data_IF_263950663765
#
_entry.id   IF_263950663765
#
_cell.length_a   1.000
_cell.length_b   1.000
_cell.length_c   1.000
_cell.angle_alpha   90.00
_cell.angle_beta   90.00
_cell.angle_gamma   90.00
#
_symmetry.space_group_name_H-M   'P 1'
#
loop_
_entity.id
_entity.type
_entity.pdbx_description
1 polymer ?
#
# COMPACT_ATOMS: atom_id res chain seq x y z
N UNK A 1 -5.05 15.58 -5.89
CA UNK A 1 -4.55 15.02 -6.70
C UNK A 1 -5.86 13.89 -7.49
N UNK A 2 -6.65 13.35 -6.51
CA UNK A 2 -7.97 12.47 -6.81
C UNK A 2 -8.68 12.90 -7.41
N UNK A 3 -9.45 14.42 -7.09
CA UNK A 3 -10.31 15.17 -7.69
C UNK A 3 -10.26 15.45 -9.40
N UNK A 4 -8.42 15.55 -9.09
CA UNK A 4 -7.68 16.12 -10.71
C UNK A 4 -7.86 15.02 -11.41
N UNK A 5 -7.32 14.06 -11.18
CA UNK A 5 -7.43 12.85 -11.54
C UNK A 5 -8.95 12.39 -12.44
N UNK A 6 -10.01 12.83 -11.40
CA UNK A 6 -11.33 12.08 -12.11
C UNK A 6 -11.45 13.55 -13.25
N UNK A 7 -11.46 14.58 -12.83
CA UNK A 7 -11.83 15.91 -13.52
C UNK A 7 -10.71 15.77 -15.41
N UNK A 8 -9.59 14.66 -15.15
CA UNK A 8 -9.36 14.60 -16.60
C UNK A 8 -9.87 13.09 -17.26
N UNK A 9 -10.66 12.94 -16.30
CA UNK A 9 -11.47 11.88 -17.18
C UNK A 9 -11.31 10.07 -16.74
N UNK A 10 -10.56 9.89 -15.51
CA UNK A 10 -10.16 8.75 -14.69
C UNK A 10 -11.65 8.17 -14.11
N UNK A 11 -12.23 7.38 -14.45
CA UNK A 11 -14.11 6.77 -13.62
C UNK A 11 -13.07 6.44 -12.03
N UNK A 12 -14.13 6.69 -10.97
CA UNK A 12 -13.81 7.33 -9.71
C UNK A 12 -13.20 5.96 -9.28
N UNK A 13 -13.96 4.64 -9.32
CA UNK A 13 -13.90 3.80 -9.17
C UNK A 13 -12.73 2.88 -10.04
N UNK A 14 -11.40 3.44 -10.83
CA UNK A 14 -10.17 2.97 -11.24
C UNK A 14 -9.53 4.41 -10.45
N UNK A 15 -9.77 4.80 -9.72
CA UNK A 15 -8.91 5.33 -8.62
C UNK A 15 -8.44 5.09 -7.46
N UNK A 16 -6.99 4.72 -6.71
CA UNK A 16 -6.97 4.65 -5.56
C UNK A 16 -6.07 5.35 -5.04
N UNK A 17 -6.25 6.02 -3.94
CA UNK A 17 -5.36 6.81 -2.99
C UNK A 17 -4.45 6.14 -2.39
N UNK A 18 -2.66 6.93 -2.30
CA UNK A 18 -2.07 6.39 -1.44
C UNK A 18 -1.33 7.90 -0.52
N UNK A 19 -0.96 7.67 0.33
CA UNK A 19 0.34 9.18 0.20
C UNK A 19 -0.49 8.67 2.37
N UNK A 20 0.77 9.53 2.86
CA UNK A 20 1.13 9.29 4.61
C UNK A 20 0.67 9.93 5.05
N UNK A 21 -0.12 11.12 4.48
CA UNK A 21 -0.96 12.47 5.41
C UNK A 21 -2.38 12.52 4.71
N UNK A 22 -3.10 12.05 4.67
CA UNK A 22 -4.29 12.42 4.25
C UNK A 22 -5.02 13.25 5.18
N UNK A 23 -5.58 14.29 4.67
CA UNK A 23 -6.43 14.97 5.86
C UNK A 23 -7.49 14.78 5.75
N UNK A 24 -8.33 14.57 6.82
CA UNK A 24 -10.19 14.48 7.08
C UNK A 24 -10.99 15.06 5.68
N UNK A 25 -10.36 16.16 5.12
CA UNK A 25 -11.08 16.83 3.93
C UNK A 25 -10.78 16.15 2.48
N UNK A 26 -9.55 15.45 2.35
CA UNK A 26 -9.25 14.54 1.27
C UNK A 26 -9.91 13.20 1.27
N UNK A 27 -9.70 12.48 2.64
CA UNK A 27 -10.36 11.38 2.70
C UNK A 27 -11.77 11.66 2.89
N UNK A 28 -12.63 12.43 2.98
CA UNK A 28 -14.38 12.76 3.28
C UNK A 28 -14.63 12.95 1.41
N UNK A 29 -13.52 13.85 0.63
CA UNK A 29 -13.82 14.34 -0.76
C UNK A 29 -13.77 12.70 -1.77
N UNK A 30 -12.68 12.08 -1.59
CA UNK A 30 -12.43 11.04 -2.09
C UNK A 30 -13.32 9.74 -1.91
N UNK A 31 -13.78 9.72 -0.67
CA UNK A 31 -14.71 8.58 0.09
C UNK A 31 -16.19 9.31 -1.14
N UNK A 32 -16.55 10.23 -0.57
CA UNK A 32 -17.83 10.60 -1.49
C UNK A 32 -17.78 10.54 -3.03
N UNK A 33 -16.69 10.62 -3.41
CA UNK A 33 -16.60 10.46 -5.19
C UNK A 33 -16.73 9.03 -5.54
N UNK A 34 -16.46 8.23 -4.75
CA UNK A 34 -16.27 6.57 -4.29
C UNK A 34 -15.39 6.13 -5.18
N UNK A 35 -14.12 6.48 -4.91
CA UNK A 35 -12.92 6.07 -5.08
C UNK A 35 -12.96 4.67 -4.88
N UNK A 36 -11.70 3.84 -5.94
CA UNK A 36 -12.02 2.28 -5.81
C UNK A 36 -11.59 1.56 -4.33
N UNK A 37 -10.26 2.12 -3.66
CA UNK A 37 -10.09 2.06 -2.60
C UNK A 37 -8.75 3.20 -2.00
N UNK A 38 -8.76 3.05 -0.85
CA UNK A 38 -7.87 4.08 0.43
C UNK A 38 -6.59 3.03 0.55
N UNK A 39 -5.33 3.43 0.01
CA UNK A 39 -4.27 2.42 0.67
C UNK A 39 -3.85 3.74 1.97
N UNK A 40 -4.41 2.47 2.53
CA UNK A 40 -4.12 2.80 4.12
C UNK A 40 -2.68 2.80 4.76
N UNK A 41 -1.79 3.85 5.47
CA UNK A 41 -0.28 3.66 6.19
C UNK A 41 -0.65 3.44 7.37
N UNK A 42 -1.47 3.50 7.92
CA UNK A 42 -1.74 3.20 9.87
C UNK A 42 -3.03 2.93 10.19
N UNK A 43 -3.22 2.14 10.98
CA UNK A 43 -4.24 2.13 11.84
C UNK A 43 -5.24 2.82 12.68
N UNK A 44 -4.28 4.18 12.88
CA UNK A 44 -4.97 5.58 12.91
C UNK A 44 -6.39 5.99 11.71
N UNK A 45 -5.58 5.91 10.61
CA UNK A 45 -5.89 6.91 9.49
C UNK A 45 -7.28 5.03 9.40
N UNK A 46 -7.30 4.16 9.36
CA UNK A 46 -8.59 3.18 9.19
C UNK A 46 -9.39 3.34 9.90
N UNK A 47 -9.21 3.98 11.52
CA UNK A 47 -10.23 4.17 12.23
C UNK A 47 -10.97 5.50 12.38
N UNK A 48 -10.42 6.59 11.75
CA UNK A 48 -10.62 8.13 10.79
C UNK A 48 -11.46 8.03 9.49
N UNK A 49 -11.23 7.00 8.78
CA UNK A 49 -11.74 6.62 7.07
C UNK A 49 -13.39 6.04 8.09
N UNK A 50 -13.19 4.63 9.11
CA UNK A 50 -14.48 4.24 9.21
C UNK A 50 -15.64 4.90 9.97
N UNK A 51 -14.85 5.64 11.04
CA UNK A 51 -15.96 6.69 11.67
C UNK A 51 -16.40 7.54 10.50
N UNK A 52 -15.79 8.39 9.59
CA UNK A 52 -16.08 9.31 8.77
C UNK A 52 -17.30 8.33 8.09
N UNK A 53 -16.70 7.27 7.25
CA UNK A 53 -18.27 6.28 6.55
C UNK A 53 -19.40 5.95 7.17
N UNK A 54 -19.01 5.63 8.38
CA UNK A 54 -20.56 5.88 9.87
C UNK A 54 -20.90 6.28 9.67
N UNK A 55 -20.44 7.73 9.53
CA UNK A 55 -21.00 9.42 10.09
C UNK A 55 -21.97 9.63 8.56
N UNK A 56 -21.42 9.12 7.39
CA UNK A 56 -22.20 9.78 6.01
C UNK A 56 -22.73 8.35 5.20
N UNK A 57 -22.73 7.23 6.40
CA UNK A 57 -23.54 5.68 5.77
C UNK A 57 -23.37 5.16 4.94
N UNK A 58 -21.90 5.33 4.21
CA UNK A 58 -21.20 4.65 3.34
C UNK A 58 -20.39 3.71 3.70
N UNK A 59 -19.60 3.04 2.84
CA UNK A 59 -18.59 1.63 2.87
C UNK A 59 -17.49 2.16 2.06
N UNK A 60 -16.59 2.15 3.32
CA UNK A 60 -15.00 2.57 2.36
C UNK A 60 -14.25 1.70 1.99
N UNK A 61 -13.70 1.26 0.69
CA UNK A 61 -12.57 0.02 0.65
C UNK A 61 -11.27 0.80 1.00
N UNK A 62 -10.63 -0.46 1.86
CA UNK A 62 -9.25 -0.13 2.24
C UNK A 62 -8.41 -0.97 1.62
N UNK A 63 -7.41 -0.90 1.19
CA UNK A 63 -6.14 -1.89 0.84
C UNK A 63 -4.87 -1.59 2.23
N UNK A 64 -4.60 -2.25 3.03
CA UNK A 64 -3.63 -2.00 3.78
C UNK A 64 -2.33 -1.76 3.59
N UNK A 65 -1.49 -0.94 3.64
CA UNK A 65 -0.18 -0.74 3.40
C UNK A 65 0.75 -1.77 4.42
N UNK A 66 0.94 -2.76 4.60
CA UNK A 66 2.22 -3.60 5.52
C UNK A 66 3.18 -3.34 5.07
N UNK A 67 4.41 -3.04 5.61
CA UNK A 67 5.52 -2.91 6.42
C UNK A 67 6.52 -4.41 6.15
N UNK A 68 6.76 -5.26 5.11
CA UNK A 68 7.15 -6.30 5.11
C UNK A 68 8.46 -6.75 5.77
N UNK A 69 9.25 -5.76 6.24
CA UNK A 69 10.36 -5.48 7.28
C UNK A 69 11.51 -6.64 6.30
N UNK A 70 11.59 -5.74 5.20
CA UNK A 70 12.87 -6.21 3.76
C UNK A 70 13.60 -5.06 3.63
N UNK A 71 14.73 -5.28 4.21
CA UNK A 71 16.20 -4.39 3.88
C UNK A 71 15.95 -4.19 2.57
N UNK A 72 16.04 -3.37 1.40
CA UNK A 72 16.25 -3.22 0.40
C UNK A 72 17.54 -2.63 -0.10
N UNK A 73 18.31 -2.36 0.59
CA UNK A 73 19.54 -1.99 0.93
C UNK A 73 20.55 -3.16 1.38
N UNK A 74 20.99 -4.21 0.56
CA UNK A 74 21.81 -4.94 1.25
C UNK A 74 23.64 -5.00 1.69
N UNK A 75 23.71 -3.40 1.11
CA UNK A 75 25.60 -2.57 1.20
C UNK A 75 25.31 -2.14 2.23
N UNK A 76 26.26 -2.44 3.53
CA UNK A 76 26.52 -1.97 4.77
C UNK A 76 26.97 -0.69 4.55
N UNK A 77 27.00 0.45 3.87
CA UNK A 77 27.35 2.07 3.46
C UNK A 77 26.08 2.74 3.06
N UNK A 78 25.16 2.59 2.72
CA UNK A 78 23.56 3.76 2.53
C UNK A 78 22.89 3.23 3.71
N UNK A 79 23.21 4.29 4.67
CA UNK A 79 22.55 4.64 6.38
C UNK A 79 20.78 5.66 5.63
N UNK A 80 20.24 5.54 4.31
CA UNK A 80 19.42 6.07 3.97
C UNK A 80 18.28 5.21 3.64
N UNK A 81 18.32 4.01 4.42
CA UNK A 81 17.33 2.94 4.06
C UNK A 81 16.04 2.71 5.31
N UNK A 82 16.46 3.16 6.14
CA UNK A 82 15.72 3.61 7.45
C UNK A 82 14.67 4.57 7.80
N UNK A 83 14.58 5.16 6.39
CA UNK A 83 13.09 6.19 6.48
C UNK A 83 12.26 5.63 5.85
N UNK A 84 12.39 4.74 4.90
CA UNK A 84 11.10 3.78 4.12
C UNK A 84 10.79 2.83 5.11
N UNK A 85 11.49 2.31 6.19
CA UNK A 85 10.98 0.71 7.00
C UNK A 85 10.06 1.74 7.36
N UNK A 86 9.66 3.09 7.82
CA UNK A 86 8.79 3.91 8.63
C UNK A 86 6.93 3.54 8.71
N UNK A 87 6.94 3.39 7.57
CA UNK A 87 5.76 3.23 6.75
C UNK A 87 4.67 2.38 6.84
N UNK A 88 3.97 2.04 6.77
CA UNK A 88 3.01 0.54 6.87
C UNK A 88 2.93 0.26 8.16
N UNK A 89 2.06 -0.63 8.83
CA UNK A 89 1.50 -1.33 9.73
C UNK A 89 2.76 -2.49 10.21
N UNK A 90 2.93 -2.80 10.75
CA UNK A 90 3.92 -3.86 11.20
C UNK A 90 3.19 -4.54 11.61
N UNK A 91 4.09 -6.29 11.46
CA UNK A 91 3.39 -7.52 11.96
C UNK A 91 2.61 -7.28 13.19
N UNK A 92 3.26 -6.70 14.63
CA UNK A 92 2.83 -6.98 15.53
C UNK A 92 1.53 -6.10 15.91
N UNK A 93 1.38 -5.62 14.82
CA UNK A 93 -0.04 -4.84 14.86
C UNK A 93 -1.25 -5.78 14.13
N UNK A 94 -0.82 -6.61 12.96
CA UNK A 94 -1.84 -7.05 12.48
C UNK A 94 -2.93 -8.18 12.86
N UNK A 95 -2.91 -8.71 14.17
CA UNK A 95 -3.98 -9.18 15.02
C UNK A 95 -4.99 -7.84 15.70
N UNK A 96 -4.77 -7.11 16.16
CA UNK A 96 -5.41 -5.79 16.10
C UNK A 96 -6.35 -5.27 14.80
N UNK A 97 -5.33 -4.83 14.25
CA UNK A 97 -5.96 -4.66 12.44
C UNK A 97 -7.26 -5.49 11.99
N UNK A 98 -6.90 -6.98 11.96
CA UNK A 98 -7.46 -7.91 11.69
C UNK A 98 -9.14 -7.76 12.16
N UNK A 99 -8.93 -8.17 13.59
CA UNK A 99 -9.74 -7.93 14.27
C UNK A 99 -10.69 -6.75 14.14
N UNK A 100 -9.94 -5.62 13.90
CA UNK A 100 -10.91 -4.26 13.95
C UNK A 100 -11.42 -4.07 12.32
N UNK A 101 -10.61 -5.06 11.60
CA UNK A 101 -11.67 -4.77 10.18
C UNK A 101 -12.93 -5.89 10.27
N UNK A 102 -12.79 -7.10 10.65
CA UNK A 102 -13.70 -8.26 10.69
C UNK A 102 -15.11 -7.40 11.52
N UNK A 103 -14.95 -6.70 12.33
CA UNK A 103 -15.77 -6.14 13.52
C UNK A 103 -16.49 -4.57 13.05
N UNK A 104 -15.78 -3.93 11.53
CA UNK A 104 -16.24 -3.07 11.05
C UNK A 104 -17.15 -3.22 9.90
N UNK A 105 -18.39 -2.15 10.12
CA UNK A 105 -20.21 -2.15 9.06
C UNK A 105 -19.68 -1.46 7.95
N UNK A 106 -18.47 -0.52 8.21
CA UNK A 106 -18.58 0.42 6.70
C UNK A 106 -16.88 0.38 6.57
N UNK A 107 -16.19 -0.55 6.70
CA UNK A 107 -14.70 -0.73 6.14
C UNK A 107 -15.43 -2.03 5.36
N UNK A 108 -14.98 -2.40 4.00
CA UNK A 108 -14.48 -3.30 3.10
C UNK A 108 -13.12 -3.60 3.04
N UNK A 109 -12.40 -4.55 3.19
CA UNK A 109 -11.33 -4.97 3.16
C UNK A 109 -11.01 -5.28 1.57
N UNK A 110 -10.52 -4.75 0.95
CA UNK A 110 -9.78 -4.84 -0.78
C UNK A 110 -8.64 -5.50 -0.99
N UNK A 111 -8.15 -5.11 -0.08
CA UNK A 111 -6.58 -6.08 -0.16
C UNK A 111 -5.22 -5.55 0.28
N UNK A 112 -4.16 -6.07 0.20
CA UNK A 112 -3.06 -5.57 0.20
C UNK A 112 -1.98 -4.57 -0.15
N UNK A 113 -1.24 -3.68 -0.09
CA UNK A 113 -0.42 -2.58 -0.31
C UNK A 113 0.75 -3.00 0.20
N UNK A 114 2.25 -2.96 -0.89
CA UNK A 114 3.43 -2.61 -0.35
C UNK A 114 3.88 -1.84 -0.94
N UNK A 115 5.37 -1.28 -0.42
CA UNK A 115 6.16 -0.61 -1.13
C UNK A 115 7.60 -0.54 -0.34
N UNK A 116 8.83 -1.48 -1.10
CA UNK A 116 10.02 -1.84 -0.37
C UNK A 116 10.84 -0.73 -0.41
N UNK A 117 10.59 -0.04 -1.38
CA UNK A 117 11.49 1.53 -1.60
C UNK A 117 11.77 2.06 -3.17
N UNK A 118 12.52 2.48 -3.28
CA UNK A 118 13.06 3.12 -4.22
C UNK A 118 14.35 2.97 -5.37
N UNK A 119 14.74 3.12 -6.56
CA UNK A 119 15.74 2.75 -7.12
C UNK A 119 16.62 1.43 -6.85
N UNK A 120 15.44 0.54 -6.80
CA UNK A 120 16.34 -1.35 -6.55
C UNK A 120 16.42 -1.76 -7.84
N UNK A 121 17.93 -1.78 -7.48
CA UNK A 121 18.90 -1.93 -8.94
C UNK A 121 19.74 -3.47 -8.73
N UNK A 122 19.08 -4.21 -7.65
CA UNK A 122 19.24 -5.46 -7.96
C UNK A 122 17.09 -6.19 -7.59
N UNK A 123 16.72 -5.97 -8.91
CA UNK A 123 15.98 -6.44 -9.25
C UNK A 123 15.25 -7.91 -8.40
N UNK A 124 15.96 -8.72 -9.39
CA UNK A 124 15.99 -10.50 -9.13
C UNK A 124 16.05 -10.69 -7.89
N UNK A 125 16.63 -10.35 -6.61
CA UNK A 125 16.64 -10.61 -5.31
C UNK A 125 15.90 -9.98 -4.65
N UNK A 126 15.36 -8.67 -4.51
CA UNK A 126 14.92 -7.90 -3.87
C UNK A 126 13.52 -8.30 -4.14
N UNK A 127 12.82 -8.44 -5.26
CA UNK A 127 11.48 -8.22 -5.41
C UNK A 127 11.29 -10.38 -5.32
N UNK A 128 12.14 -11.21 -5.51
CA UNK A 128 11.80 -12.31 -5.09
C UNK A 128 11.61 -12.48 -3.73
N UNK A 129 12.27 -11.54 -2.71
CA UNK A 129 12.05 -11.58 -1.14
C UNK A 129 10.74 -11.00 -1.28
N UNK A 130 10.79 -9.58 -1.63
CA UNK A 130 9.20 -9.12 -1.70
C UNK A 130 8.50 -10.61 -1.63
N UNK A 131 8.06 -10.80 -2.75
CA UNK A 131 7.04 -11.96 -3.01
C UNK A 131 7.01 -13.14 -2.23
N UNK A 132 8.17 -13.11 -1.58
CA UNK A 132 8.07 -14.42 -0.50
C UNK A 132 7.10 -14.20 1.04
N UNK A 133 7.93 -12.86 1.35
CA UNK A 133 7.50 -11.98 2.42
C UNK A 133 5.76 -11.85 2.24
N UNK A 134 5.64 -11.57 1.16
CA UNK A 134 3.92 -11.23 0.71
C UNK A 134 2.73 -12.31 0.64
N UNK A 135 3.63 -13.43 0.16
CA UNK A 135 3.00 -14.71 0.56
C UNK A 135 2.08 -15.14 1.75
N UNK A 136 3.78 -15.03 2.55
CA UNK A 136 3.95 -15.28 4.09
C UNK A 136 2.55 -14.46 4.69
N UNK A 137 2.66 -13.18 4.15
CA UNK A 137 1.59 -12.34 4.91
C UNK A 137 0.53 -12.11 4.33
N UNK A 138 -0.40 -12.74 3.49
CA UNK A 138 -1.35 -13.05 2.56
C UNK A 138 -2.22 -14.39 3.23
N UNK A 139 -1.26 -15.38 3.53
CA UNK A 139 -1.87 -16.99 3.96
C UNK A 139 -2.04 -16.65 5.59
N UNK A 140 -1.13 -15.48 6.26
CA UNK A 140 -1.54 -15.04 7.34
C UNK A 140 -2.87 -14.52 7.81
N UNK A 141 -3.19 -13.39 6.63
CA UNK A 141 -4.57 -12.74 6.78
C UNK A 141 -5.79 -14.02 6.53
N UNK A 142 -5.80 -14.76 5.76
CA UNK A 142 -6.39 -15.44 5.11
C UNK A 142 -6.43 -16.44 6.17
N UNK A 143 -5.53 -16.66 6.71
CA UNK A 143 -5.17 -17.94 7.76
C UNK A 143 -6.59 -17.84 8.87
N UNK A 144 -6.15 -15.87 9.54
CA UNK A 144 -7.34 -15.21 10.15
C UNK A 144 -8.95 -14.92 10.00
N UNK A 145 -9.35 -15.69 8.70
CA UNK A 145 -10.51 -15.37 7.97
C UNK A 145 -10.61 -13.86 6.99
N UNK A 146 -9.56 -13.02 6.97
CA UNK A 146 -9.75 -12.28 5.78
C UNK A 146 -9.30 -12.30 4.44
N UNK A 147 -10.06 -12.67 3.41
CA UNK A 147 -9.98 -12.64 2.10
C UNK A 147 -8.96 -11.44 1.02
N UNK A 148 -7.61 -11.90 0.68
CA UNK A 148 -6.69 -10.97 0.59
C UNK A 148 -7.17 -11.21 -1.19
N UNK A 149 -8.11 -10.29 -1.96
CA UNK A 149 -8.60 -10.22 -3.37
C UNK A 149 -7.72 -9.84 -4.13
N UNK A 150 -6.86 -8.30 -3.79
CA UNK A 150 -6.00 -7.65 -4.62
C UNK A 150 -4.88 -7.32 -3.60
N UNK A 151 -3.53 -7.21 -4.68
CA UNK A 151 -2.22 -7.09 -3.98
C UNK A 151 -1.38 -6.05 -4.66
N UNK A 152 -0.93 -5.66 -3.76
CA UNK A 152 -0.36 -3.78 -4.38
C UNK A 152 0.87 -3.92 -4.26
N UNK A 153 1.95 -4.96 -4.95
CA UNK A 153 3.41 -4.71 -4.43
C UNK A 153 4.25 -2.98 -4.59
N UNK A 154 3.96 -2.47 -5.08
CA UNK A 154 3.84 -0.83 -5.19
C UNK A 154 5.29 -0.63 -6.44
N UNK A 155 6.41 -0.29 -6.30
CA UNK A 155 7.07 -0.09 -6.99
C UNK A 155 7.90 0.40 -6.92
N UNK A 156 9.10 0.72 -6.96
CA UNK A 156 10.58 1.46 -6.71
C UNK A 156 11.64 0.67 -7.86
N UNK A 157 11.54 0.19 -8.77
CA UNK A 157 12.72 -0.46 -10.04
C UNK A 157 13.36 1.21 -9.99
N UNK A 158 14.54 0.57 -10.19
CA UNK A 158 15.50 1.32 -10.44
C UNK A 158 15.62 1.57 -12.13
N UNK A 159 16.50 2.68 -12.24
CA UNK A 159 16.94 3.45 -13.46
C UNK A 159 18.49 4.01 -13.31
N UNK A 160 18.94 3.93 -14.38
CA UNK A 160 21.01 4.50 -14.74
C UNK A 160 20.58 5.95 -14.89
N UNK A 161 20.44 6.75 -14.22
CA UNK A 161 19.87 8.46 -14.61
C UNK A 161 21.05 8.51 -15.59
N UNK A 162 22.76 7.91 -15.46
CA UNK A 162 23.57 8.60 -15.96
C UNK A 162 23.50 8.36 -17.43
N UNK A 163 22.99 6.69 -17.81
CA UNK A 163 22.86 6.33 -19.06
C UNK A 163 22.09 5.52 -19.41
N UNK A 164 20.39 5.66 -19.01
CA UNK A 164 19.06 5.36 -19.33
C UNK A 164 19.27 4.15 -20.36
N UNK A 165 19.73 4.43 -21.76
CA UNK A 165 19.80 3.13 -22.88
C UNK A 165 20.66 2.65 -22.82
N UNK A 166 21.76 2.94 -22.52
CA UNK A 166 22.89 2.01 -22.33
C UNK A 166 23.27 0.70 -21.40
N UNK A 167 22.52 0.49 -20.14
CA UNK A 167 22.76 -0.53 -19.29
C UNK A 167 21.51 -0.34 -18.75
N UNK A 168 20.10 -0.62 -19.11
CA UNK A 168 18.64 -1.11 -18.67
C UNK A 168 19.18 -1.85 -17.28
N UNK A 169 18.92 -1.32 -16.31
CA UNK A 169 18.92 -1.85 -14.67
C UNK A 169 17.41 -2.54 -14.44
N UNK A 170 16.50 -2.45 -15.42
CA UNK A 170 15.20 -3.38 -15.23
C UNK A 170 15.13 -3.93 -16.44
N UNK A 171 15.79 -5.54 -16.43
CA UNK A 171 15.00 -6.71 -17.29
C UNK A 171 13.54 -6.97 -16.70
N UNK A 172 12.67 -6.28 -17.72
CA UNK A 172 11.82 -6.81 -17.15
C UNK A 172 10.99 -8.28 -17.81
N UNK A 173 11.52 -9.00 -18.19
CA UNK A 173 11.23 -10.47 -18.73
C UNK A 173 12.31 -11.15 -17.46
N UNK A 174 12.75 -10.56 -16.62
CA UNK A 174 13.28 -11.65 -15.32
C UNK A 174 11.89 -11.33 -14.58
#
# INVERSE_FOLDING_TARGET
>A
EVLHAHSCGFPAGQIVYAGVGKSDKEIYDAMMLGIEAFNCESLQEIFVINEMAHLHGVKANISVRINPDIDAHTHKYVTTGLYENKFGISNHEFDKLIEFIQKSEHINFFGLHFHIGSQITRVKEVFSLECQRVNEIVKYFESKGLTVSNINLGGGLGVDYDDPDGSPIADFET
#
